data_IF_271965376404
#
_entry.id   IF_271965376404
#
_cell.length_a   1.000
_cell.length_b   1.000
_cell.length_c   1.000
_cell.angle_alpha   90.00
_cell.angle_beta   90.00
_cell.angle_gamma   90.00
#
_symmetry.space_group_name_H-M   'P 1'
#
loop_
_entity.id
_entity.type
_entity.pdbx_description
1 polymer ?
#
# COMPACT_ATOMS: atom_id res chain seq x y z
N UNK A 1 -10.97 -27.85 32.37
CA UNK A 1 -11.17 -26.51 32.77
C UNK A 1 -10.51 -25.89 31.39
N UNK A 2 -11.63 -25.02 30.92
CA UNK A 2 -11.40 -24.00 29.86
C UNK A 2 -10.30 -22.83 30.22
N UNK A 3 -8.81 -23.32 29.72
CA UNK A 3 -7.65 -22.71 30.01
C UNK A 3 -7.88 -21.05 29.69
N UNK A 4 -7.45 -20.57 30.79
CA UNK A 4 -7.94 -19.15 30.30
C UNK A 4 -7.12 -18.42 29.14
N UNK A 5 -7.03 -17.18 28.44
CA UNK A 5 -6.25 -17.24 27.00
C UNK A 5 -6.17 -15.41 26.94
N UNK A 6 -5.42 -15.29 28.39
CA UNK A 6 -5.47 -14.02 28.90
C UNK A 6 -5.42 -12.37 28.32
N UNK A 7 -4.56 -12.77 27.19
CA UNK A 7 -4.07 -11.43 26.19
C UNK A 7 -3.91 -11.82 24.70
N UNK A 8 -4.08 -13.04 23.77
CA UNK A 8 -3.88 -13.02 22.77
C UNK A 8 -3.76 -12.35 21.67
N UNK A 9 -2.58 -11.79 20.90
CA UNK A 9 -1.85 -10.97 20.46
C UNK A 9 -2.27 -11.49 18.42
N UNK A 10 -1.38 -12.58 18.14
CA UNK A 10 -1.46 -12.96 16.78
C UNK A 10 -1.68 -14.40 16.81
N UNK A 11 -2.68 -15.17 15.78
CA UNK A 11 -3.04 -16.27 15.51
C UNK A 11 -2.38 -16.77 13.99
N UNK A 12 -1.53 -18.19 13.76
CA UNK A 12 -1.58 -18.48 12.90
C UNK A 12 -1.98 -19.69 12.66
N UNK A 13 -2.31 -20.72 11.23
CA UNK A 13 -3.00 -22.28 11.25
C UNK A 13 -2.23 -22.75 10.33
N UNK A 14 -2.13 -23.79 10.68
CA UNK A 14 -1.13 -25.21 9.95
C UNK A 14 -1.43 -26.33 9.96
N UNK A 15 -1.67 -26.96 9.23
CA UNK A 15 -2.52 -28.56 9.18
C UNK A 15 -3.75 -28.54 10.18
N UNK A 16 -3.70 -29.01 10.98
CA UNK A 16 -4.64 -29.41 12.51
C UNK A 16 -4.38 -28.15 13.53
N UNK A 17 -3.26 -27.28 13.15
CA UNK A 17 -2.93 -27.06 14.66
C UNK A 17 -3.47 -25.50 14.68
N UNK A 18 -4.06 -24.52 15.76
CA UNK A 18 -3.63 -23.20 15.73
C UNK A 18 -2.61 -23.37 16.43
N UNK A 19 -1.89 -21.83 16.11
CA UNK A 19 -0.62 -21.79 16.43
C UNK A 19 -1.09 -19.93 17.23
N UNK A 20 -1.07 -19.19 18.34
CA UNK A 20 -0.84 -18.16 18.54
C UNK A 20 0.18 -17.24 19.78
N UNK A 21 0.35 -16.27 20.11
CA UNK A 21 1.00 -15.55 20.80
C UNK A 21 0.03 -15.05 21.69
N UNK A 22 0.52 -15.35 23.40
CA UNK A 22 -0.16 -14.28 24.35
C UNK A 22 1.13 -13.56 24.73
N UNK A 23 0.61 -12.68 25.45
CA UNK A 23 1.68 -11.04 26.03
C UNK A 23 1.94 -11.00 27.63
N UNK A 24 0.76 -11.95 28.48
CA UNK A 24 0.62 -12.23 29.70
C UNK A 24 1.48 -13.47 29.98
N UNK A 25 1.49 -14.46 29.13
CA UNK A 25 2.48 -15.68 29.15
C UNK A 25 3.95 -15.77 28.99
N UNK A 26 3.61 -14.89 27.96
CA UNK A 26 5.26 -14.33 27.39
C UNK A 26 5.07 -15.95 26.19
N UNK A 27 4.39 -16.54 25.95
CA UNK A 27 4.16 -17.55 25.05
C UNK A 27 4.05 -17.90 23.58
N UNK A 28 4.64 -18.89 23.12
CA UNK A 28 3.97 -19.18 21.93
C UNK A 28 2.99 -20.14 22.09
N UNK A 29 1.65 -20.84 21.98
CA UNK A 29 1.12 -21.90 22.17
C UNK A 29 0.25 -22.52 21.07
N UNK A 30 0.19 -23.17 20.96
CA UNK A 30 -0.60 -24.58 19.69
C UNK A 30 -1.99 -25.16 20.42
N UNK A 31 -2.95 -25.88 19.67
CA UNK A 31 -3.90 -26.41 20.11
C UNK A 31 -4.40 -27.03 18.65
N UNK A 32 -5.22 -28.29 19.24
CA UNK A 32 -6.08 -28.55 17.40
C UNK A 32 -7.01 -27.80 17.32
N UNK A 33 -7.27 -27.39 16.19
CA UNK A 33 -7.95 -26.40 15.27
C UNK A 33 -9.45 -26.38 15.66
N UNK A 34 -10.11 -28.21 15.26
CA UNK A 34 -11.16 -28.44 15.71
C UNK A 34 -11.74 -28.68 16.93
N UNK A 35 -10.77 -28.88 17.79
CA UNK A 35 -11.89 -29.37 19.16
C UNK A 35 -11.07 -28.52 20.52
N UNK A 36 -9.76 -27.24 20.23
CA UNK A 36 -9.13 -26.53 21.32
C UNK A 36 -8.46 -27.90 21.90
N UNK A 37 -8.14 -29.32 21.87
CA UNK A 37 -7.37 -29.87 22.92
C UNK A 37 -5.87 -29.96 22.46
N UNK A 38 -5.47 -30.48 23.18
CA UNK A 38 -3.91 -31.04 23.02
C UNK A 38 -3.58 -28.82 23.18
N UNK A 39 -3.82 -28.30 23.91
CA UNK A 39 -2.88 -27.16 24.18
C UNK A 39 -1.74 -27.36 24.63
N UNK A 40 -0.65 -26.88 24.36
CA UNK A 40 0.88 -27.09 24.39
C UNK A 40 0.93 -25.85 24.22
N UNK A 41 2.40 -25.26 25.31
CA UNK A 41 3.23 -24.09 24.85
C UNK A 41 4.23 -24.94 24.15
N UNK A 42 5.19 -24.13 23.43
CA UNK A 42 6.03 -24.12 22.30
C UNK A 42 6.92 -23.86 22.53
N UNK A 43 7.17 -22.58 23.11
CA UNK A 43 8.18 -21.91 23.59
C UNK A 43 8.08 -20.51 24.81
N UNK A 44 8.49 -20.65 25.31
CA UNK A 44 8.51 -18.93 26.51
C UNK A 44 9.44 -18.32 25.68
N UNK A 45 9.30 -17.16 25.89
CA UNK A 45 9.97 -15.46 25.36
C UNK A 45 10.23 -14.81 26.26
N UNK A 46 11.12 -14.13 26.51
CA UNK A 46 11.80 -13.64 27.79
C UNK A 46 10.97 -11.83 27.47
N UNK A 47 10.96 -11.35 26.40
CA UNK A 47 10.09 -10.67 25.73
C UNK A 47 8.76 -10.38 24.96
N UNK A 48 7.48 -9.95 25.27
CA UNK A 48 6.24 -10.11 24.99
C UNK A 48 6.02 -10.29 23.03
N UNK A 49 5.49 -11.77 22.93
CA UNK A 49 5.51 -12.08 21.70
C UNK A 49 4.90 -11.61 20.56
N UNK A 50 5.07 -11.08 19.42
CA UNK A 50 4.19 -9.64 18.36
C UNK A 50 3.96 -11.27 17.76
N UNK A 51 3.96 -10.71 16.29
CA UNK A 51 3.16 -11.54 15.25
C UNK A 51 4.10 -12.96 14.67
N UNK A 52 2.91 -14.26 14.59
CA UNK A 52 3.39 -15.33 14.36
C UNK A 52 2.80 -15.77 13.50
N UNK A 53 3.66 -16.61 12.57
CA UNK A 53 4.11 -17.19 11.13
C UNK A 53 4.19 -18.30 11.33
N UNK A 54 3.17 -19.24 10.37
CA UNK A 54 4.14 -20.59 10.16
C UNK A 54 4.56 -20.10 8.40
N UNK A 55 6.09 -20.49 8.64
CA UNK A 55 6.86 -20.51 7.10
C UNK A 55 6.66 -21.96 6.42
N UNK A 56 5.86 -22.17 5.47
CA UNK A 56 5.88 -23.50 4.96
C UNK A 56 5.75 -23.08 3.34
N UNK A 57 5.75 -23.97 2.36
CA UNK A 57 5.41 -23.83 1.15
C UNK A 57 3.96 -23.72 1.31
N UNK A 58 3.13 -24.85 1.97
CA UNK A 58 1.69 -24.82 1.55
C UNK A 58 1.06 -24.07 2.30
N UNK A 59 1.38 -22.77 2.66
CA UNK A 59 0.72 -22.04 3.54
C UNK A 59 0.89 -20.45 1.84
N UNK A 60 1.73 -20.77 1.45
CA UNK A 60 1.75 -20.24 0.23
C UNK A 60 1.49 -20.39 -1.41
N UNK A 61 0.58 -21.79 -1.81
CA UNK A 61 0.59 -22.37 -2.86
C UNK A 61 0.86 -21.94 -4.18
N UNK A 62 1.64 -22.19 -5.34
CA UNK A 62 1.49 -21.22 -6.55
C UNK A 62 0.73 -21.42 -6.84
N UNK A 63 0.40 -20.35 -7.37
CA UNK A 63 -0.30 -20.16 -8.41
C UNK A 63 0.06 -19.10 -9.84
N UNK A 64 -0.73 -19.17 -10.49
CA UNK A 64 -0.52 -17.91 -11.37
C UNK A 64 -0.84 -16.47 -11.44
N UNK A 65 -0.04 -16.36 -11.72
CA UNK A 65 0.30 -14.46 -11.34
C UNK A 65 -0.87 -13.46 -12.01
N UNK A 66 -2.33 -13.18 -12.17
CA UNK A 66 -3.17 -12.67 -13.42
C UNK A 66 -2.57 -11.23 -13.61
N UNK A 67 -1.56 -10.64 -12.94
CA UNK A 67 -0.73 -9.58 -13.30
C UNK A 67 0.45 -9.65 -14.65
N UNK A 68 0.64 -10.78 -14.90
CA UNK A 68 1.71 -11.29 -15.19
C UNK A 68 1.20 -11.70 -17.41
N UNK A 69 -0.28 -11.59 -16.53
CA UNK A 69 -0.53 -11.71 -18.36
C UNK A 69 -0.42 -10.51 -19.55
N UNK A 70 0.09 -10.80 -20.56
CA UNK A 70 -0.24 -9.70 -21.53
C UNK A 70 -1.51 -8.95 -21.75
N UNK A 71 -2.41 -9.58 -21.56
CA UNK A 71 -3.71 -8.48 -21.45
C UNK A 71 -3.86 -7.36 -20.63
N UNK A 72 -3.32 -6.82 -19.56
CA UNK A 72 -3.31 -6.34 -18.80
C UNK A 72 -1.85 -5.80 -18.55
N UNK A 73 -1.33 -4.24 -18.73
CA UNK A 73 -0.28 -3.36 -18.38
C UNK A 73 -0.59 -2.14 -17.70
N UNK A 74 0.03 -2.98 -16.57
CA UNK A 74 0.10 -0.94 -15.77
C UNK A 74 1.28 -0.45 -15.09
N UNK A 75 1.44 0.43 -15.44
CA UNK A 75 1.89 1.53 -14.93
C UNK A 75 2.36 1.10 -13.33
N UNK A 76 1.92 1.24 -13.04
CA UNK A 76 2.12 1.78 -11.20
C UNK A 76 1.76 0.37 -10.25
N UNK A 77 1.04 0.38 -10.00
CA UNK A 77 0.13 -1.34 -9.02
C UNK A 77 -0.96 -2.23 -9.92
N UNK A 78 -0.52 -3.28 -9.96
CA UNK A 78 -1.24 -4.24 -10.46
C UNK A 78 -1.82 -5.08 -8.96
N UNK A 79 -3.40 -4.99 -9.01
CA UNK A 79 -3.89 -5.63 -7.76
C UNK A 79 -4.41 -7.00 -7.76
N UNK A 80 -4.54 -7.84 -7.39
CA UNK A 80 -5.46 -9.30 -7.63
C UNK A 80 -6.24 -8.76 -7.25
N UNK A 81 -7.67 -8.96 -7.90
CA UNK A 81 -9.04 -8.97 -7.33
C UNK A 81 -9.45 -10.31 -6.38
N UNK A 82 -10.21 -10.49 -5.81
CA UNK A 82 -10.88 -11.28 -4.51
C UNK A 82 -10.93 -12.69 -5.88
N UNK A 83 -10.59 -13.66 -4.74
CA UNK A 83 -10.92 -14.85 -6.12
C UNK A 83 -9.59 -15.43 -6.80
N UNK A 84 -8.39 -14.56 -6.85
CA UNK A 84 -6.77 -14.37 -7.34
C UNK A 84 -7.07 -14.57 -8.53
N UNK A 85 -8.17 -14.65 -9.51
CA UNK A 85 -7.72 -15.33 -10.86
C UNK A 85 -8.06 -14.00 -11.72
N UNK A 86 -8.82 -12.39 -11.26
CA UNK A 86 -8.14 -11.48 -12.18
C UNK A 86 -7.68 -10.33 -11.59
N UNK A 87 -7.02 -9.46 -11.85
CA UNK A 87 -5.98 -8.16 -11.72
C UNK A 87 -7.06 -7.20 -12.32
N UNK A 88 -7.12 -5.70 -11.54
CA UNK A 88 -7.06 -4.38 -12.02
C UNK A 88 -5.86 -3.42 -11.99
N UNK A 89 -5.57 -2.78 -12.62
CA UNK A 89 -4.45 -1.30 -12.08
C UNK A 89 -4.85 -0.58 -11.25
N UNK A 90 -3.76 -0.22 -10.42
CA UNK A 90 -4.60 1.08 -9.20
C UNK A 90 -3.56 1.96 -9.39
N UNK A 91 -3.61 3.23 -9.44
CA UNK A 91 -2.74 4.36 -9.50
C UNK A 91 -2.37 5.02 -7.81
N UNK A 92 -1.28 5.56 -7.84
CA UNK A 92 -0.88 6.12 -6.46
C UNK A 92 -2.31 7.33 -6.03
N UNK A 93 -2.10 7.31 -4.75
CA UNK A 93 -3.16 8.37 -4.67
C UNK A 93 -2.37 9.97 -5.23
N UNK A 94 -3.65 10.92 -5.78
CA UNK A 94 -3.56 11.73 -6.34
C UNK A 94 -3.67 11.48 -7.86
N UNK A 95 -3.51 10.44 -8.40
CA UNK A 95 -3.45 10.07 -10.01
C UNK A 95 -4.49 9.42 -10.28
N UNK A 96 -4.87 9.97 -11.75
CA UNK A 96 -6.14 9.41 -12.37
C UNK A 96 -5.22 8.39 -13.25
N UNK A 97 -6.10 6.95 -13.62
CA UNK A 97 -5.69 6.32 -14.50
C UNK A 97 -6.05 6.39 -16.06
N UNK A 98 -5.36 6.49 -16.88
CA UNK A 98 -5.74 6.40 -18.49
C UNK A 98 -5.70 5.37 -18.88
N UNK A 99 -6.03 4.76 -20.27
CA UNK A 99 -5.96 3.80 -20.86
C UNK A 99 -5.29 4.48 -22.59
N UNK A 100 -4.41 3.79 -22.11
CA UNK A 100 -3.30 3.67 -23.67
C UNK A 100 -3.28 2.64 -24.36
N UNK A 101 -4.16 1.96 -24.71
CA UNK A 101 -3.93 1.04 -25.59
C UNK A 101 -4.65 -0.35 -24.68
N UNK A 102 -3.76 -1.29 -24.44
CA UNK A 102 -3.58 -2.55 -23.43
C UNK A 102 -3.11 -1.94 -22.39
N UNK A 103 -2.38 -0.62 -22.51
CA UNK A 103 -1.61 -0.22 -21.27
C UNK A 103 -2.81 1.01 -20.16
N UNK A 104 -3.13 0.66 -18.72
CA UNK A 104 -3.16 1.59 -17.86
C UNK A 104 -2.08 2.44 -17.18
N UNK A 105 -2.12 3.70 -17.85
CA UNK A 105 -1.35 4.92 -17.34
C UNK A 105 -1.37 5.53 -16.12
N UNK A 106 -1.16 5.90 -15.30
CA UNK A 106 -0.94 7.02 -14.26
C UNK A 106 -1.00 7.96 -14.29
N UNK A 107 -1.41 9.14 -14.30
CA UNK A 107 -1.52 10.45 -14.49
C UNK A 107 -1.48 11.19 -13.25
N UNK A 108 -0.90 11.95 -13.05
CA UNK A 108 -1.37 13.22 -11.58
C UNK A 108 -2.04 13.84 -12.04
N UNK A 109 -3.44 13.54 -10.89
CA UNK A 109 -4.67 14.67 -11.08
C UNK A 109 -4.49 16.07 -10.58
N UNK A 110 -4.37 16.65 -11.95
CA UNK A 110 -3.89 18.36 -11.18
C UNK A 110 -4.98 19.29 -11.15
N UNK A 111 -5.47 20.10 -10.55
CA UNK A 111 -6.58 21.12 -10.84
C UNK A 111 -6.34 22.18 -11.82
N UNK A 112 -7.50 22.83 -11.91
CA UNK A 112 -7.30 24.27 -12.42
C UNK A 112 -5.93 24.87 -12.44
N UNK A 113 -5.43 25.41 -10.83
CA UNK A 113 -4.18 26.15 -11.08
C UNK A 113 -3.02 25.15 -10.79
N UNK A 114 -2.76 23.91 -11.60
CA UNK A 114 -1.52 23.21 -11.71
C UNK A 114 -1.09 22.86 -13.05
N UNK A 115 -0.24 22.47 -13.09
CA UNK A 115 0.28 22.01 -14.40
C UNK A 115 1.40 20.90 -14.52
N UNK A 116 1.23 19.65 -15.39
CA UNK A 116 1.01 18.11 -15.09
C UNK A 116 2.81 18.37 -15.80
N UNK A 117 3.55 18.08 -14.91
CA UNK A 117 5.33 17.66 -15.43
C UNK A 117 5.02 17.04 -16.82
N UNK A 118 6.07 16.70 -17.31
CA UNK A 118 6.73 16.47 -18.81
C UNK A 118 6.57 14.67 -18.28
N UNK A 119 7.12 14.64 -17.21
CA UNK A 119 7.21 12.85 -16.69
C UNK A 119 6.08 12.38 -16.41
N UNK A 120 4.45 13.10 -16.73
CA UNK A 120 3.28 12.80 -16.02
C UNK A 120 2.74 12.92 -14.41
N UNK A 121 4.32 12.57 -13.32
CA UNK A 121 4.44 12.15 -12.43
C UNK A 121 4.40 12.92 -11.40
N UNK A 122 4.23 14.31 -11.75
CA UNK A 122 4.05 15.20 -10.98
C UNK A 122 3.14 16.60 -11.66
N UNK A 123 2.74 17.19 -10.25
CA UNK A 123 1.76 18.20 -10.78
C UNK A 123 2.68 19.69 -10.18
N UNK A 124 2.88 20.85 -10.74
CA UNK A 124 3.14 22.03 -10.30
C UNK A 124 2.11 22.88 -10.02
N UNK A 125 2.17 23.57 -9.06
CA UNK A 125 1.34 24.95 -8.78
C UNK A 125 1.82 25.99 -10.00
N UNK A 126 1.27 26.71 -10.83
CA UNK A 126 1.38 27.94 -11.31
C UNK A 126 2.04 28.85 -9.77
N UNK A 127 3.07 29.31 -10.49
CA UNK A 127 3.76 30.38 -10.04
C UNK A 127 2.56 31.43 -10.85
N UNK A 128 1.70 32.19 -10.30
CA UNK A 128 1.36 33.29 -10.82
C UNK A 128 1.93 34.52 -10.82
N UNK A 129 3.30 34.43 -11.68
CA UNK A 129 3.40 36.04 -11.64
C UNK A 129 2.60 36.90 -11.86
N UNK A 130 2.18 37.73 -10.90
CA UNK A 130 1.60 38.69 -11.14
C UNK A 130 2.58 39.61 -12.23
N UNK A 131 1.62 40.05 -13.17
CA UNK A 131 1.99 40.75 -14.36
C UNK A 131 1.18 41.78 -13.75
N UNK A 132 1.75 42.83 -12.70
CA UNK A 132 0.74 43.71 -12.52
C UNK A 132 1.03 44.47 -13.81
N UNK A 133 -0.19 45.05 -14.25
CA UNK A 133 -0.17 46.08 -15.41
C UNK A 133 0.30 47.03 -15.58
N UNK A 134 1.51 47.27 -15.79
CA UNK A 134 2.19 48.88 -15.53
C UNK A 134 1.65 49.76 -17.12
N UNK A 135 0.52 50.21 -16.42
CA UNK A 135 0.55 51.75 -17.89
C UNK A 135 1.71 52.60 -17.53
N UNK A 136 2.23 52.79 -19.02
CA UNK A 136 3.09 53.97 -19.11
C UNK A 136 2.42 54.90 -20.07
N UNK A 137 2.16 56.05 -19.63
CA UNK A 137 1.91 57.53 -20.25
C UNK A 137 3.72 57.97 -19.99
N UNK A 138 4.27 58.27 -20.99
CA UNK A 138 5.33 58.99 -21.16
C UNK A 138 6.96 58.79 -20.91
N UNK A 139 7.56 58.05 -21.70
CA UNK A 139 9.05 57.32 -20.91
C UNK A 139 9.69 57.43 -19.96
N UNK A 140 9.55 56.12 -19.38
CA UNK A 140 11.27 55.93 -19.26
C UNK A 140 10.80 54.49 -17.87
N UNK A 141 11.17 53.49 -18.45
CA UNK A 141 10.82 51.88 -17.95
C UNK A 141 11.69 51.60 -16.30
N UNK A 142 10.64 50.83 -15.26
CA UNK A 142 11.31 49.82 -14.24
C UNK A 142 11.34 49.14 -14.23
N UNK A 143 11.91 47.87 -14.82
CA UNK A 143 11.19 46.34 -14.19
C UNK A 143 12.18 45.69 -13.26
N UNK A 144 11.73 45.85 -12.27
CA UNK A 144 12.32 45.04 -11.21
C UNK A 144 11.79 43.38 -11.17
N UNK A 145 13.05 42.75 -11.33
CA UNK A 145 12.87 41.48 -10.94
C UNK A 145 12.91 41.20 -9.57
N UNK A 146 12.55 41.13 -8.67
CA UNK A 146 12.73 40.27 -7.14
C UNK A 146 12.06 38.65 -7.10
N UNK A 147 13.29 38.32 -6.73
CA UNK A 147 13.11 36.63 -6.58
C UNK A 147 13.56 36.53 -4.99
N UNK A 148 12.07 36.59 -4.33
CA UNK A 148 12.37 36.34 -3.24
C UNK A 148 12.35 34.62 -3.11
N UNK A 149 13.02 33.86 -2.72
CA UNK A 149 13.21 32.59 -2.36
C UNK A 149 12.08 31.86 -2.06
#
# INVERSE_FOLDING_TARGET
MAGSLPHVFAVSLFEDWVYWTDWNTHTVEKARKYTGEQRTVMGNNTHRPYDVRVYHPYRQPRSENPCSSHHLTCSHLCLIAPGGQQASCQCPDHFIGIMVGFKVQCVADCSSTQFRCGDHEKSVRHKTTQVHKTQFIDEVSLSFIQVDE
#
